data_IF_614876391801
#
_entry.id   IF_614876391801
#
_cell.length_a   1.000
_cell.length_b   1.000
_cell.length_c   1.000
_cell.angle_alpha   90.00
_cell.angle_beta   90.00
_cell.angle_gamma   90.00
#
_symmetry.space_group_name_H-M   'P 1'
#
loop_
_entity.id
_entity.type
_entity.pdbx_description
1 polymer ?
#
# COMPACT_ATOMS: atom_id res chain seq x y z
N UNK A 1 18.08 17.09 -7.98
CA UNK A 1 18.95 16.51 -8.11
C UNK A 1 19.21 15.61 -9.03
N UNK A 2 17.98 14.90 -9.27
CA UNK A 2 17.34 14.05 -10.41
C UNK A 2 18.08 14.10 -11.82
N UNK A 3 18.14 15.51 -12.19
CA UNK A 3 18.41 15.86 -13.43
C UNK A 3 20.23 15.80 -13.46
N UNK A 4 20.88 16.40 -12.00
CA UNK A 4 22.23 16.48 -12.35
C UNK A 4 22.83 14.76 -12.51
N UNK A 5 22.15 13.68 -12.18
CA UNK A 5 22.40 12.38 -12.22
C UNK A 5 22.27 11.90 -13.61
N UNK A 6 21.60 12.47 -14.65
CA UNK A 6 20.83 11.73 -15.66
C UNK A 6 19.89 10.72 -15.64
N UNK A 7 19.16 10.68 -14.33
CA UNK A 7 18.04 9.84 -14.33
C UNK A 7 17.28 10.11 -15.15
N UNK A 8 16.42 9.31 -15.85
CA UNK A 8 15.12 9.46 -16.68
C UNK A 8 14.01 9.29 -15.45
N UNK A 9 13.21 10.51 -15.38
CA UNK A 9 11.96 10.31 -14.43
C UNK A 9 10.72 10.87 -15.09
N UNK A 10 9.32 10.86 -14.70
CA UNK A 10 8.18 11.32 -15.54
C UNK A 10 7.43 11.72 -14.40
N UNK A 11 6.96 12.80 -14.70
CA UNK A 11 5.40 12.82 -13.92
C UNK A 11 4.07 12.68 -14.50
N UNK A 12 4.31 12.24 -15.79
CA UNK A 12 2.92 12.08 -16.49
C UNK A 12 2.64 11.14 -17.18
N UNK A 13 3.12 10.11 -16.31
CA UNK A 13 3.12 8.16 -17.15
C UNK A 13 1.64 8.16 -15.72
N UNK A 14 1.09 7.11 -15.91
CA UNK A 14 0.14 6.48 -15.28
C UNK A 14 0.26 4.69 -15.12
N UNK A 15 1.10 4.19 -15.96
CA UNK A 15 1.27 2.95 -16.14
C UNK A 15 2.47 2.54 -16.62
N UNK A 16 3.47 1.47 -16.14
CA UNK A 16 4.68 1.30 -16.18
C UNK A 16 4.74 -0.11 -16.36
N UNK A 17 5.61 -0.49 -17.59
CA UNK A 17 5.42 -2.08 -18.06
C UNK A 17 5.82 -3.17 -16.68
N UNK A 18 5.75 -3.97 -16.31
CA UNK A 18 6.05 -5.10 -15.20
C UNK A 18 5.50 -6.56 -15.53
N UNK A 19 6.72 -7.35 -15.37
CA UNK A 19 6.88 -8.85 -16.12
C UNK A 19 5.50 -9.38 -16.75
N UNK A 20 5.53 -8.34 -17.93
CA UNK A 20 4.30 -9.08 -18.79
C UNK A 20 3.01 -8.38 -18.32
N UNK A 21 2.90 -7.52 -17.68
CA UNK A 21 1.53 -6.65 -17.32
C UNK A 21 1.79 -5.49 -17.11
N UNK A 22 1.14 -4.60 -16.30
CA UNK A 22 1.45 -3.38 -16.06
C UNK A 22 0.71 -2.69 -14.37
N UNK A 23 2.05 -2.29 -13.82
CA UNK A 23 1.89 -1.17 -12.44
C UNK A 23 0.85 -0.09 -12.92
N UNK A 24 -0.01 0.80 -12.66
CA UNK A 24 -0.31 1.51 -12.51
C UNK A 24 -0.10 2.56 -11.37
N UNK A 25 -0.19 3.68 -11.84
CA UNK A 25 -0.14 4.99 -10.69
C UNK A 25 -1.47 5.20 -10.87
N UNK A 26 -2.22 5.21 -9.56
CA UNK A 26 -3.65 5.70 -9.45
C UNK A 26 -3.87 7.15 -9.31
N UNK A 27 -3.18 7.39 -8.28
CA UNK A 27 -2.90 8.50 -7.83
C UNK A 27 -2.64 9.76 -8.58
N UNK A 28 -3.79 10.37 -9.55
CA UNK A 28 -3.30 11.39 -10.62
C UNK A 28 -3.73 12.55 -10.14
N UNK A 29 -4.66 12.58 -9.27
CA UNK A 29 -5.26 13.80 -8.25
C UNK A 29 -4.18 15.01 -7.40
N UNK A 30 -4.16 16.11 -7.99
CA UNK A 30 -3.06 16.65 -6.89
C UNK A 30 -4.36 17.05 -5.29
N UNK A 31 -3.46 17.30 -4.31
CA UNK A 31 -4.30 17.70 -3.13
C UNK A 31 -3.59 18.68 -2.39
N UNK A 32 -4.12 19.20 -1.70
CA UNK A 32 -3.28 20.38 -0.88
C UNK A 32 -2.32 19.63 0.06
N UNK A 33 -2.66 18.56 0.63
CA UNK A 33 -1.25 18.09 1.72
C UNK A 33 -0.59 17.24 0.92
N UNK A 34 0.58 17.05 1.22
CA UNK A 34 1.74 16.20 0.97
C UNK A 34 1.71 14.64 0.89
N UNK A 35 1.12 14.60 2.41
CA UNK A 35 0.69 13.03 2.26
C UNK A 35 -0.35 12.12 1.08
N UNK A 36 -1.07 12.83 0.67
CA UNK A 36 -1.94 12.76 -0.11
C UNK A 36 -1.38 12.60 -1.74
N UNK A 37 -1.02 13.33 -1.71
CA UNK A 37 0.10 13.49 -3.62
C UNK A 37 0.97 12.18 -3.59
N UNK A 38 0.98 11.30 -1.95
CA UNK A 38 1.86 9.92 -2.44
C UNK A 38 1.47 9.29 -3.54
N UNK A 39 2.35 8.65 -4.06
CA UNK A 39 2.36 7.59 -5.17
C UNK A 39 1.68 6.52 -4.66
N UNK A 40 0.64 6.38 -5.13
CA UNK A 40 -0.28 5.24 -5.25
C UNK A 40 -0.47 3.92 -6.54
N UNK A 41 -0.11 3.11 -6.26
CA UNK A 41 0.39 1.77 -7.46
C UNK A 41 -0.21 0.79 -6.98
N UNK A 42 -1.16 -0.39 -8.02
CA UNK A 42 -1.60 -0.89 -8.09
C UNK A 42 -0.85 -2.18 -9.40
N UNK A 43 -0.84 -3.31 -9.22
CA UNK A 43 -0.55 -3.83 -10.26
C UNK A 43 -1.20 -5.25 -9.93
N UNK A 44 -1.36 -5.91 -11.06
CA UNK A 44 -1.48 -7.74 -11.55
C UNK A 44 -0.44 -8.09 -11.49
N UNK A 45 -0.12 -9.70 -10.80
CA UNK A 45 0.71 -10.82 -11.01
C UNK A 45 -0.14 -12.19 -10.44
N UNK A 46 -0.22 -12.37 -11.75
CA UNK A 46 -1.07 -13.62 -11.62
C UNK A 46 -2.21 -13.79 -11.86
N UNK A 47 -2.55 -14.05 -10.17
CA UNK A 47 -4.09 -14.18 -9.76
C UNK A 47 -4.43 -12.77 -8.68
N UNK A 48 -2.99 -12.29 -8.46
CA UNK A 48 -2.63 -11.67 -7.29
C UNK A 48 -2.95 -10.32 -7.30
N UNK A 49 -3.42 -9.47 -6.65
CA UNK A 49 -4.13 -8.03 -6.65
C UNK A 49 -3.02 -7.27 -5.88
N UNK A 50 -2.13 -6.41 -6.16
CA UNK A 50 -1.07 -5.52 -5.09
C UNK A 50 -2.08 -4.15 -4.80
N UNK A 51 -1.66 -3.38 -4.10
CA UNK A 51 -2.07 -2.20 -3.99
C UNK A 51 -1.33 -1.51 -2.42
N UNK A 52 -0.32 -0.42 -3.19
CA UNK A 52 0.53 0.18 -1.83
C UNK A 52 0.04 1.37 -1.89
N UNK A 53 -0.59 2.38 -1.01
CA UNK A 53 -0.82 3.20 -0.53
C UNK A 53 -0.27 4.33 -0.03
N UNK A 54 1.30 4.37 0.07
CA UNK A 54 2.29 5.06 0.05
C UNK A 54 1.78 5.85 1.45
N UNK A 55 2.03 7.62 1.45
CA UNK A 55 1.57 7.80 2.98
C UNK A 55 -0.21 8.92 2.55
N UNK A 56 -0.61 8.43 1.94
CA UNK A 56 -2.16 8.86 1.30
C UNK A 56 -2.91 8.67 2.84
N UNK A 57 -3.88 9.78 2.88
CA UNK A 57 -5.05 9.34 3.69
C UNK A 57 -6.24 9.14 3.07
N UNK A 58 -7.32 9.19 4.03
CA UNK A 58 -8.37 8.80 3.79
C UNK A 58 -9.18 9.76 2.70
N UNK A 59 -8.64 11.04 2.46
CA UNK A 59 -9.44 11.76 1.18
C UNK A 59 -8.69 10.96 -0.07
N UNK A 60 -7.42 10.51 -0.26
CA UNK A 60 -6.81 9.69 -1.34
C UNK A 60 -7.81 8.39 -1.70
N UNK A 61 -8.40 8.06 -0.45
CA UNK A 61 -8.50 6.68 -0.10
C UNK A 61 -10.37 6.79 -0.92
N UNK A 62 -10.89 7.87 -0.52
CA UNK A 62 -12.41 8.01 -1.34
C UNK A 62 -11.78 8.38 -3.01
N UNK A 63 -11.35 9.25 -3.12
CA UNK A 63 -10.29 9.31 -4.41
C UNK A 63 -10.60 8.15 -5.28
N UNK A 64 -9.74 6.85 -4.36
CA UNK A 64 -9.76 6.31 -5.25
C UNK A 64 -10.94 4.80 -5.57
N UNK A 65 -11.74 5.23 -4.42
CA UNK A 65 -12.65 4.09 -4.56
C UNK A 65 -13.84 4.67 -5.56
N UNK A 66 -13.73 5.96 -5.59
CA UNK A 66 -14.84 6.63 -6.49
C UNK A 66 -14.45 6.88 -7.83
N UNK A 67 -12.95 6.44 -8.32
CA UNK A 67 -12.32 6.50 -9.48
C UNK A 67 -12.09 4.88 -9.98
N UNK A 68 -11.98 4.57 -9.35
CA UNK A 68 -11.34 2.78 -9.99
C UNK A 68 -11.72 1.67 -9.27
N UNK A 69 -12.17 0.19 -9.52
CA UNK A 69 -12.59 -0.67 -9.45
C UNK A 69 -12.09 -1.22 -8.74
N UNK A 70 -11.09 -0.77 -7.49
CA UNK A 70 -10.33 -1.92 -6.52
C UNK A 70 -11.49 -2.96 -5.57
N UNK A 71 -11.32 -4.32 -5.58
CA UNK A 71 -11.92 -5.57 -5.09
C UNK A 71 -11.12 -5.94 -4.97
N UNK A 72 -11.47 -7.16 -3.93
CA UNK A 72 -10.79 -8.13 -3.35
C UNK A 72 -8.90 -8.08 -3.63
N UNK A 73 -8.44 -7.19 -3.49
CA UNK A 73 -6.93 -6.76 -3.09
C UNK A 73 -6.45 -8.24 -2.59
N UNK A 74 -5.28 -8.88 -2.76
CA UNK A 74 -4.87 -9.82 -2.18
C UNK A 74 -3.61 -9.27 -1.29
N UNK A 75 -2.80 -8.11 -1.83
CA UNK A 75 -2.27 -7.65 -0.93
C UNK A 75 -2.16 -6.12 -0.62
N UNK A 76 -2.41 -5.63 0.40
CA UNK A 76 -2.46 -4.06 0.65
C UNK A 76 -1.16 -3.49 1.45
N UNK A 77 -0.07 -2.69 0.99
CA UNK A 77 0.87 -1.88 1.86
C UNK A 77 -0.43 -0.92 2.45
N UNK A 78 -0.42 -1.02 3.38
CA UNK A 78 -1.34 0.09 4.17
C UNK A 78 -0.57 1.48 4.15
N UNK A 79 -1.76 2.53 4.49
CA UNK A 79 -1.38 3.83 4.06
C UNK A 79 -0.35 4.21 5.28
N UNK A 80 0.14 5.29 5.56
CA UNK A 80 0.54 6.08 6.26
C UNK A 80 1.13 5.52 7.52
N UNK A 81 1.85 4.43 7.21
CA UNK A 81 2.28 3.61 8.30
C UNK A 81 1.38 2.91 9.39
N UNK A 82 -0.17 3.26 8.73
CA UNK A 82 -0.85 2.63 9.86
C UNK A 82 -1.51 4.00 10.50
N UNK A 83 -1.24 5.37 10.44
CA UNK A 83 -2.09 6.32 11.10
C UNK A 83 -3.46 6.47 11.05
N UNK A 84 -4.09 6.70 12.01
CA UNK A 84 -5.91 7.23 12.09
C UNK A 84 -6.28 7.83 10.80
N UNK A 85 -5.47 8.52 10.03
CA UNK A 85 -5.93 9.39 9.18
C UNK A 85 -5.95 8.43 7.80
N UNK A 86 -6.00 6.64 8.01
CA UNK A 86 -5.85 6.31 6.79
C UNK A 86 -6.44 5.18 7.13
N UNK A 87 -6.52 3.95 6.41
CA UNK A 87 -7.26 2.86 6.79
C UNK A 87 -8.64 2.94 6.86
N UNK A 88 -9.50 3.49 6.62
CA UNK A 88 -10.90 4.49 6.32
C UNK A 88 -12.17 2.98 6.39
N UNK A 89 -13.13 2.75 6.95
CA UNK A 89 -14.09 1.73 7.05
C UNK A 89 -14.54 1.16 5.63
N UNK A 90 -15.04 2.68 5.26
CA UNK A 90 -15.33 2.64 3.86
C UNK A 90 -14.28 1.87 2.42
N UNK A 91 -12.86 2.50 2.70
CA UNK A 91 -12.30 1.94 2.01
C UNK A 91 -12.20 0.65 2.04
N UNK A 92 -11.58 0.13 3.39
CA UNK A 92 -10.83 -1.57 3.94
C UNK A 92 -12.23 -2.37 3.46
N UNK A 93 -13.43 -1.98 3.67
CA UNK A 93 -14.80 -2.45 3.10
C UNK A 93 -14.71 -2.77 1.74
N UNK A 94 -14.73 -1.72 0.58
CA UNK A 94 -14.63 -1.99 -0.49
C UNK A 94 -13.44 -2.77 -0.77
N UNK A 95 -12.41 -2.56 -0.39
CA UNK A 95 -11.34 -3.07 -1.45
C UNK A 95 -10.63 -4.58 -0.85
N UNK A 96 -11.86 -5.04 0.55
CA UNK A 96 -11.48 -6.36 1.20
C UNK A 96 -10.08 -7.17 1.03
N UNK A 97 -9.15 -6.39 1.36
CA UNK A 97 -8.03 -7.14 1.54
C UNK A 97 -7.59 -8.35 2.37
N UNK A 98 -6.98 -9.22 1.76
CA UNK A 98 -7.25 -10.37 2.53
C UNK A 98 -5.21 -10.37 3.18
N UNK A 99 -4.36 -9.29 2.99
CA UNK A 99 -2.84 -9.66 3.78
C UNK A 99 -2.96 -8.04 3.63
N UNK A 100 -2.57 -7.28 5.03
CA UNK A 100 -2.67 -6.20 4.96
C UNK A 100 -0.89 -5.76 5.51
N UNK A 101 -0.32 -5.43 4.95
CA UNK A 101 1.56 -5.08 5.25
C UNK A 101 1.86 -3.50 6.20
N UNK A 102 1.56 -3.85 6.94
CA UNK A 102 2.10 -2.20 7.54
C UNK A 102 3.66 -2.13 8.02
N UNK A 103 4.35 -1.37 7.39
CA UNK A 103 5.56 -1.29 7.16
C UNK A 103 5.76 0.30 8.47
N UNK A 104 6.63 -0.03 9.63
CA UNK A 104 6.17 0.50 11.26
C UNK A 104 7.79 0.07 12.01
N UNK A 105 8.20 1.17 12.28
CA UNK A 105 9.36 0.91 13.12
C UNK A 105 9.01 0.86 14.43
N UNK A 106 9.82 0.30 15.10
CA UNK A 106 9.84 -0.40 16.84
C UNK A 106 10.00 1.05 17.42
N UNK A 107 9.03 1.29 18.25
CA UNK A 107 9.04 2.28 19.85
C UNK A 107 9.12 3.65 18.58
N UNK A 108 8.27 3.71 17.48
CA UNK A 108 7.93 5.21 16.83
C UNK A 108 7.32 6.33 17.14
N UNK A 109 7.57 7.44 17.25
CA UNK A 109 6.89 8.39 17.81
C UNK A 109 5.34 8.69 17.81
N UNK A 110 4.87 7.99 16.71
CA UNK A 110 3.28 8.33 16.28
C UNK A 110 2.73 7.30 16.95
N UNK A 111 2.88 6.16 17.80
CA UNK A 111 2.52 5.05 17.71
C UNK A 111 1.55 4.18 17.16
N UNK A 112 2.12 4.41 15.71
CA UNK A 112 1.68 3.59 14.62
C UNK A 112 1.76 2.50 14.91
N UNK A 113 1.44 1.11 14.49
CA UNK A 113 -0.37 1.47 13.91
C UNK A 113 -1.39 1.82 14.74
N UNK A 114 -2.13 2.71 14.17
CA UNK A 114 -3.28 3.35 15.37
C UNK A 114 -4.83 1.83 15.55
N UNK A 115 -4.81 1.99 16.95
CA UNK A 115 -5.81 0.77 17.44
C UNK A 115 -7.07 0.70 16.37
N UNK A 116 -7.69 1.96 15.78
CA UNK A 116 -8.52 2.09 15.00
C UNK A 116 -8.54 1.79 14.07
N UNK A 117 -7.30 1.42 13.12
CA UNK A 117 -6.45 1.17 12.04
C UNK A 117 -6.51 -0.85 11.90
N UNK A 118 -5.90 -1.19 12.95
CA UNK A 118 -6.23 -2.52 13.10
C UNK A 118 -7.36 -3.05 13.33
N UNK A 119 -8.09 -2.52 13.71
CA UNK A 119 -10.23 -2.88 14.01
C UNK A 119 -10.31 -2.89 12.45
N UNK A 120 -10.12 -1.76 11.78
CA UNK A 120 -10.32 -1.56 10.21
C UNK A 120 -10.25 -2.72 9.21
N UNK A 121 -8.71 -3.38 9.99
CA UNK A 121 -8.17 -4.53 9.52
C UNK A 121 -8.68 -6.03 9.64
N UNK A 122 -9.16 -6.05 10.54
CA UNK A 122 -9.93 -7.44 11.50
C UNK A 122 -10.10 -8.58 10.73
N UNK A 123 -10.51 -8.37 9.46
CA UNK A 123 -10.72 -9.20 8.64
C UNK A 123 -9.39 -9.63 7.27
N UNK A 124 -8.36 -9.17 7.81
CA UNK A 124 -6.97 -9.20 7.13
C UNK A 124 -5.93 -9.57 7.84
N UNK A 125 -5.40 -10.42 7.51
CA UNK A 125 -4.43 -11.40 7.95
C UNK A 125 -3.09 -10.05 8.23
N UNK A 126 -2.81 -9.65 8.88
CA UNK A 126 -1.79 -8.60 9.34
C UNK A 126 -0.63 -8.67 9.57
N UNK A 127 0.49 -8.41 8.74
CA UNK A 127 1.53 -8.27 9.00
C UNK A 127 2.61 -7.15 9.45
N UNK A 128 3.40 -6.92 10.63
CA UNK A 128 3.79 -5.61 10.78
C UNK A 128 5.72 -5.70 10.99
N UNK A 129 5.79 -4.67 10.48
CA UNK A 129 7.59 -4.60 10.70
C UNK A 129 8.11 -4.36 12.09
N UNK A 130 7.12 -3.62 12.68
CA UNK A 130 8.10 -3.96 14.42
C UNK A 130 7.63 -5.06 15.04
N UNK A 131 6.90 -6.07 14.81
CA UNK A 131 7.16 -6.96 14.93
C UNK A 131 7.39 -8.48 14.54
N UNK A 132 7.24 -8.44 13.50
CA UNK A 132 7.73 -9.27 12.30
C UNK A 132 8.81 -9.17 11.53
N UNK A 133 9.88 -8.04 11.87
CA UNK A 133 10.76 -7.58 11.08
C UNK A 133 10.52 -7.80 9.67
N UNK A 134 11.49 -8.20 9.00
CA UNK A 134 11.58 -8.35 7.73
C UNK A 134 10.53 -9.24 6.91
N UNK A 135 9.67 -8.68 6.22
CA UNK A 135 8.50 -9.64 5.82
C UNK A 135 8.80 -9.73 4.40
N UNK A 136 9.12 -11.17 4.07
CA UNK A 136 9.18 -11.81 2.49
C UNK A 136 8.08 -11.98 1.72
N UNK A 137 7.40 -11.35 0.77
CA UNK A 137 6.29 -12.31 -0.17
C UNK A 137 6.97 -13.33 -1.21
N UNK A 138 6.80 -14.42 -1.62
CA UNK A 138 7.10 -15.22 -2.85
C UNK A 138 6.18 -15.84 -3.58
N UNK A 139 6.21 -15.21 -4.88
CA UNK A 139 4.97 -15.93 -5.71
C UNK A 139 5.48 -16.65 -6.60
N UNK A 140 5.35 -18.34 -6.94
CA UNK A 140 5.75 -19.11 -7.56
C UNK A 140 4.31 -19.11 -7.91
N UNK A 141 3.97 -20.74 -8.08
CA UNK A 141 2.69 -21.48 -8.20
C UNK A 141 1.58 -21.66 -6.87
N UNK A 142 2.26 -21.28 -5.98
CA UNK A 142 1.49 -20.94 -4.51
C UNK A 142 2.32 -19.44 -4.05
N UNK A 143 1.62 -18.74 -3.15
CA UNK A 143 2.35 -17.49 -2.31
C UNK A 143 2.95 -18.52 -0.81
N UNK A 144 3.99 -17.71 -0.88
CA UNK A 144 4.76 -18.22 0.73
C UNK A 144 5.17 -16.71 1.13
N UNK A 145 4.65 -16.43 2.45
CA UNK A 145 4.98 -14.98 2.70
C UNK A 145 5.67 -15.48 4.25
N UNK A 146 7.27 -15.21 4.27
CA UNK A 146 8.20 -15.13 5.49
C UNK A 146 8.29 -14.00 6.25
N UNK A 147 8.18 -14.30 7.63
CA UNK A 147 9.27 -13.48 8.56
C UNK A 147 10.49 -13.94 9.19
N UNK A 148 11.38 -12.65 8.37
CA UNK A 148 12.67 -13.34 8.30
C UNK A 148 13.04 -12.25 10.09
N UNK A 149 13.69 -13.77 10.62
CA UNK A 149 14.10 -13.22 11.74
C UNK A 149 15.96 -12.97 11.51
N UNK A 150 16.49 -11.83 11.55
CA UNK A 150 17.84 -11.42 11.80
C UNK A 150 18.32 -12.27 12.76
N UNK A 151 18.79 -13.20 12.82
CA UNK A 151 19.94 -13.62 13.35
C UNK A 151 21.15 -12.44 13.90
#
# INVERSE_FOLDING_TARGET
HLKNKNIKYTNNINKIPLLGSYMYLLNTKKFSNENDNSIVTYFEYQKYKFLFMGDSSSKTEEYLINNYNLTNISFLKVGHHGSNTSSSPLFINKITPKVSLISVGRNNFYHHPNKEVLTNLSNSVIYRTDINKSIKIKINNKVKITKLNNN
#
